data_IF_425570690110
#
_entry.id   IF_425570690110
#
_cell.length_a   1.000
_cell.length_b   1.000
_cell.length_c   1.000
_cell.angle_alpha   90.00
_cell.angle_beta   90.00
_cell.angle_gamma   90.00
#
_symmetry.space_group_name_H-M   'P 1'
#
loop_
_entity.id
_entity.type
_entity.pdbx_description
1 polymer ?
#
# COMPACT_ATOMS: atom_id res chain seq x y z
N UNK A 1 10.33 -20.12 -4.21
CA UNK A 1 10.37 -19.10 -5.17
C UNK A 1 8.55 -19.39 -5.49
N UNK A 2 8.35 -17.54 -5.55
CA UNK A 2 6.66 -17.45 -5.67
C UNK A 2 6.78 -17.46 -6.46
N UNK A 3 5.74 -17.09 -7.23
CA UNK A 3 4.74 -17.17 -8.32
C UNK A 3 4.67 -15.54 -8.18
N UNK A 4 5.04 -14.98 -7.72
CA UNK A 4 4.59 -13.39 -7.81
C UNK A 4 5.83 -12.72 -7.19
N UNK A 5 6.24 -11.59 -7.30
CA UNK A 5 7.47 -10.92 -7.20
C UNK A 5 6.75 -9.25 -6.90
N UNK A 6 7.44 -8.62 -5.99
CA UNK A 6 7.32 -7.46 -5.13
C UNK A 6 8.06 -6.25 -5.62
N UNK A 7 7.82 -5.21 -5.91
CA UNK A 7 8.80 -4.04 -6.51
C UNK A 7 8.21 -2.59 -5.73
N UNK A 8 9.34 -2.25 -5.34
CA UNK A 8 9.49 -0.65 -5.35
C UNK A 8 9.81 0.00 -6.57
N UNK A 9 8.11 0.78 -7.61
CA UNK A 9 8.57 1.63 -8.34
C UNK A 9 9.10 2.82 -8.31
N UNK A 10 10.06 3.07 -8.96
CA UNK A 10 10.81 4.33 -9.12
C UNK A 10 10.26 5.75 -9.53
N UNK A 11 10.12 6.87 -9.05
CA UNK A 11 9.47 7.60 -9.64
C UNK A 11 10.08 7.64 -11.52
N UNK A 12 10.87 7.99 -11.52
CA UNK A 12 11.33 7.89 -13.32
C UNK A 12 10.32 7.04 -14.15
N UNK A 13 9.99 5.63 -13.14
CA UNK A 13 9.50 4.76 -14.22
C UNK A 13 7.68 4.72 -14.13
N UNK A 14 7.32 5.58 -13.28
CA UNK A 14 5.95 5.55 -12.75
C UNK A 14 5.26 5.93 -14.69
N UNK A 15 5.96 6.53 -15.50
CA UNK A 15 5.07 6.81 -16.45
C UNK A 15 4.79 5.35 -17.23
N UNK A 16 6.15 4.77 -17.31
CA UNK A 16 5.81 3.20 -18.10
C UNK A 16 4.46 2.33 -17.82
N UNK A 17 4.15 2.31 -16.50
CA UNK A 17 3.61 1.55 -16.07
C UNK A 17 1.81 2.07 -15.77
N UNK A 18 2.00 3.47 -15.53
CA UNK A 18 0.87 4.34 -15.48
C UNK A 18 -0.54 3.43 -15.69
N UNK A 19 -0.70 3.56 -17.22
CA UNK A 19 -1.81 3.09 -17.85
C UNK A 19 -2.67 1.58 -16.79
N UNK A 20 -1.70 0.53 -16.55
CA UNK A 20 -2.08 -0.54 -16.05
C UNK A 20 -2.04 -0.36 -14.49
N UNK A 21 -1.74 0.69 -13.69
CA UNK A 21 -1.74 0.94 -12.41
C UNK A 21 -3.32 2.12 -11.73
N UNK A 22 -3.06 2.98 -12.31
CA UNK A 22 -4.11 3.95 -12.61
C UNK A 22 -5.76 3.57 -12.15
N UNK A 23 -5.94 2.08 -13.23
CA UNK A 23 -7.19 1.79 -13.10
C UNK A 23 -7.44 1.21 -11.44
N UNK A 24 -6.38 0.54 -11.13
CA UNK A 24 -6.48 -0.08 -9.59
C UNK A 24 -6.35 0.49 -8.78
N UNK A 25 -5.63 1.88 -8.72
CA UNK A 25 -5.63 3.45 -7.90
C UNK A 25 -7.40 3.63 -8.06
N UNK A 26 -8.08 3.83 -9.11
CA UNK A 26 -9.16 4.58 -9.20
C UNK A 26 -10.11 3.65 -8.55
N UNK A 27 -9.80 2.14 -8.66
CA UNK A 27 -10.88 0.91 -8.10
C UNK A 27 -10.71 1.49 -6.24
N UNK A 28 -9.15 1.63 -5.83
CA UNK A 28 -9.13 1.87 -4.23
C UNK A 28 -10.02 2.58 -4.21
N UNK A 29 -10.14 3.99 -4.73
CA UNK A 29 -10.38 5.28 -4.34
C UNK A 29 -11.77 5.01 -4.55
N UNK A 30 -12.68 4.42 -5.43
CA UNK A 30 -13.96 4.45 -5.33
C UNK A 30 -14.93 3.31 -4.28
N UNK A 31 -13.66 2.45 -3.64
CA UNK A 31 -14.22 1.60 -2.25
C UNK A 31 -13.70 2.27 -1.14
N UNK A 32 -12.86 3.23 -0.99
CA UNK A 32 -12.80 4.36 -0.27
C UNK A 32 -13.81 5.25 0.01
N UNK A 33 -14.27 5.99 -1.54
CA UNK A 33 -15.17 7.12 -0.96
C UNK A 33 -16.91 6.50 -0.84
N UNK A 34 -16.75 5.10 -0.91
CA UNK A 34 -18.27 4.56 -0.78
C UNK A 34 -18.39 4.73 1.07
N UNK A 35 -17.47 4.43 1.56
CA UNK A 35 -17.23 4.36 3.27
C UNK A 35 -16.80 5.81 3.72
N UNK A 36 -16.61 6.29 3.07
CA UNK A 36 -15.78 7.56 3.63
C UNK A 36 -15.87 9.28 3.08
N UNK A 37 -16.85 8.94 2.25
CA UNK A 37 -17.05 10.66 1.66
C UNK A 37 -15.47 11.26 1.29
N UNK A 38 -14.19 10.75 1.28
CA UNK A 38 -12.79 11.49 1.01
C UNK A 38 -12.74 11.41 -0.48
N UNK A 39 -14.08 11.82 -1.64
CA UNK A 39 -14.02 11.57 -2.85
C UNK A 39 -13.24 12.63 -3.98
N UNK A 40 -12.44 12.94 -2.85
CA UNK A 40 -12.56 14.61 -3.84
C UNK A 40 -10.41 14.23 -3.93
N UNK A 41 -9.97 13.03 -3.95
CA UNK A 41 -8.77 12.60 -4.27
C UNK A 41 -8.55 11.76 -5.65
N UNK A 42 -7.83 12.17 -6.95
CA UNK A 42 -7.88 11.71 -8.05
C UNK A 42 -6.45 10.83 -8.05
N UNK A 43 -6.41 10.02 -9.23
CA UNK A 43 -5.33 9.00 -9.34
C UNK A 43 -4.40 10.41 -9.80
N UNK A 44 -4.09 11.22 -11.14
CA UNK A 44 -3.32 12.46 -10.58
C UNK A 44 -2.88 12.98 -9.69
N UNK A 45 -3.71 13.27 -8.41
CA UNK A 45 -3.08 13.60 -7.48
C UNK A 45 -1.87 12.68 -6.44
N UNK A 46 -1.96 11.36 -6.89
CA UNK A 46 -1.17 10.03 -6.76
C UNK A 46 0.16 10.22 -7.39
N UNK A 47 -0.55 10.36 -8.77
CA UNK A 47 0.53 10.42 -9.93
C UNK A 47 1.44 11.44 -8.99
N UNK A 48 1.45 12.73 -9.06
CA UNK A 48 2.02 13.92 -8.68
C UNK A 48 2.95 13.25 -6.92
N UNK A 49 2.42 12.80 -6.45
CA UNK A 49 2.85 12.47 -5.39
C UNK A 49 4.33 11.66 -5.67
N UNK A 50 4.01 10.63 -6.41
CA UNK A 50 4.84 9.86 -6.64
C UNK A 50 6.03 10.61 -7.40
N UNK A 51 5.69 11.38 -8.56
CA UNK A 51 7.05 12.04 -9.03
C UNK A 51 7.67 13.03 -7.92
N UNK A 52 7.02 13.53 -6.75
CA UNK A 52 7.63 14.34 -5.93
C UNK A 52 8.13 13.56 -4.72
N UNK A 53 8.35 11.95 -4.68
CA UNK A 53 8.89 11.29 -3.96
C UNK A 53 7.87 11.07 -2.41
N UNK A 54 6.75 12.30 -2.37
CA UNK A 54 6.29 12.28 -1.23
C UNK A 54 5.30 10.92 -0.75
N UNK A 55 5.05 9.89 -1.98
CA UNK A 55 4.46 8.84 -2.16
C UNK A 55 5.32 7.47 -2.93
N UNK A 56 4.70 6.21 -2.13
CA UNK A 56 5.57 5.00 -2.21
C UNK A 56 4.16 4.42 -3.15
N UNK A 57 5.04 3.97 -4.58
CA UNK A 57 4.31 3.05 -5.26
C UNK A 57 4.75 1.66 -5.21
N UNK A 58 4.15 0.29 -4.62
CA UNK A 58 4.47 -1.07 -4.75
C UNK A 58 4.11 -1.05 -5.38
N UNK A 59 4.29 -2.59 -6.45
CA UNK A 59 3.36 -3.44 -7.04
C UNK A 59 4.27 -4.85 -6.72
N UNK A 60 2.58 -5.84 -7.04
CA UNK A 60 3.04 -7.37 -6.75
C UNK A 60 2.81 -7.85 -8.44
N UNK A 61 3.78 -8.54 -9.39
CA UNK A 61 3.58 -9.23 -10.90
C UNK A 61 3.39 -10.48 -10.54
N UNK A 62 2.77 -11.12 -11.67
CA UNK A 62 2.29 -12.73 -11.64
C UNK A 62 3.60 -12.77 -12.24
N UNK A 63 3.49 -14.00 -13.06
CA UNK A 63 4.71 -15.23 -13.90
C UNK A 63 4.72 -14.37 -14.77
N UNK A 64 3.24 -14.02 -15.45
CA UNK A 64 3.55 -13.44 -17.00
C UNK A 64 3.60 -12.14 -16.83
N UNK A 65 4.10 -11.22 -15.84
CA UNK A 65 4.58 -9.81 -15.84
C UNK A 65 3.15 -9.02 -15.56
N UNK A 66 1.98 -9.34 -14.91
CA UNK A 66 0.98 -8.70 -15.32
C UNK A 66 0.82 -8.49 -13.73
N UNK A 67 0.55 -6.89 -13.29
CA UNK A 67 0.55 -6.31 -12.20
C UNK A 67 -0.68 -6.63 -11.70
N UNK A 68 -0.55 -7.79 -10.26
CA UNK A 68 -1.49 -8.11 -9.58
C UNK A 68 -2.00 -7.36 -8.12
N UNK A 69 -1.41 -6.51 -7.69
CA UNK A 69 -1.60 -5.57 -6.10
C UNK A 69 -1.27 -4.70 -6.53
N UNK A 70 -1.67 -3.64 -5.86
CA UNK A 70 -0.76 -2.04 -5.38
C UNK A 70 -1.40 -2.03 -4.29
N UNK A 71 0.48 -1.51 -4.14
CA UNK A 71 0.55 -0.92 -2.73
C UNK A 71 0.71 0.65 -2.28
N UNK A 72 0.19 2.01 -1.94
CA UNK A 72 0.78 3.35 -1.75
C UNK A 72 1.02 3.40 -0.23
N UNK A 73 2.02 3.85 -0.11
CA UNK A 73 2.23 4.30 1.15
C UNK A 73 3.08 5.94 1.22
N UNK A 74 2.64 6.01 2.08
CA UNK A 74 3.80 7.63 2.90
C UNK A 74 4.09 7.42 4.05
N UNK A 75 5.60 8.09 4.08
CA UNK A 75 6.20 8.48 5.61
C UNK A 75 5.88 8.92 6.38
N UNK A 76 5.34 9.24 7.20
CA UNK A 76 4.59 10.01 8.80
C UNK A 76 5.49 10.00 9.52
N UNK A 77 5.23 10.99 10.49
CA UNK A 77 5.45 10.68 12.18
C UNK A 77 4.67 10.47 13.32
N UNK A 78 4.53 9.32 14.14
CA UNK A 78 4.23 9.56 14.91
C UNK A 78 4.80 10.27 16.38
N UNK A 79 4.48 9.67 17.58
CA UNK A 79 4.97 11.08 18.63
C UNK A 79 6.14 10.60 18.79
N UNK A 80 7.19 11.92 19.37
CA UNK A 80 8.36 11.37 19.89
C UNK A 80 9.38 11.47 18.41
N UNK A 81 8.81 11.86 17.35
CA UNK A 81 9.55 12.28 16.01
C UNK A 81 9.79 10.27 15.66
N UNK A 82 8.67 9.51 16.06
CA UNK A 82 9.06 7.98 15.30
C UNK A 82 8.99 7.97 13.89
N UNK A 83 9.72 7.52 13.09
CA UNK A 83 9.17 7.54 11.48
C UNK A 83 8.33 6.30 11.63
N UNK A 84 7.43 6.40 10.76
CA UNK A 84 6.37 5.11 10.34
C UNK A 84 6.13 5.32 8.69
N UNK A 85 5.66 4.01 8.02
CA UNK A 85 5.35 3.79 6.79
C UNK A 85 3.51 3.21 6.92
N UNK A 86 3.20 4.55 6.44
CA UNK A 86 1.68 4.42 6.27
C UNK A 86 1.28 3.85 4.99
N UNK A 87 0.30 2.69 5.23
CA UNK A 87 0.07 2.64 3.69
C UNK A 87 -1.64 2.75 3.81
N UNK A 88 -1.18 3.52 2.82
CA UNK A 88 -3.06 4.65 2.38
C UNK A 88 -4.22 3.55 1.35
N UNK A 89 -3.37 2.64 0.79
CA UNK A 89 -4.15 2.09 -0.14
C UNK A 89 -3.03 0.97 -0.90
N UNK A 90 -4.32 -0.41 -0.46
CA UNK A 90 -3.87 -1.19 -1.15
C UNK A 90 -5.35 -1.86 -2.26
N UNK A 91 -4.85 -1.77 -3.36
CA UNK A 91 -5.92 -2.44 -4.97
C UNK A 91 -5.36 -3.53 -5.50
N UNK A 92 -5.97 -4.34 -6.04
CA UNK A 92 -6.22 -5.07 -7.29
C UNK A 92 -7.22 -6.13 -7.09
N UNK A 93 -6.66 -7.32 -7.51
CA UNK A 93 -6.92 -8.82 -7.21
C UNK A 93 -5.97 -9.69 -6.60
N UNK A 94 -6.13 -10.64 -6.34
CA UNK A 94 -5.59 -11.68 -5.97
C UNK A 94 -4.86 -10.75 -3.97
N UNK A 95 -5.42 -10.17 -3.80
CA UNK A 95 -4.77 -9.81 -2.02
C UNK A 95 -4.48 -11.34 -1.42
N UNK A 96 -5.11 -12.49 -1.50
CA UNK A 96 -4.95 -13.62 -0.36
C UNK A 96 -3.35 -14.26 -1.03
N UNK A 97 -3.18 -14.41 -2.28
CA UNK A 97 -1.97 -14.57 -2.87
C UNK A 97 -0.53 -13.97 -2.63
N UNK A 98 -0.76 -12.06 -3.13
CA UNK A 98 0.07 -11.29 -3.31
C UNK A 98 0.50 -10.22 -2.13
N UNK A 99 -0.42 -10.43 -0.54
CA UNK A 99 -0.29 -9.70 0.30
C UNK A 99 1.13 -10.08 0.94
N UNK A 100 1.80 -11.21 1.29
CA UNK A 100 3.00 -11.66 1.37
C UNK A 100 3.87 -10.67 0.95
N UNK A 101 4.42 -10.94 -0.63
CA UNK A 101 4.93 -10.27 -1.20
C UNK A 101 4.88 -9.08 -1.47
N UNK A 102 3.33 -8.00 -0.79
CA UNK A 102 3.09 -6.91 -1.16
C UNK A 102 4.21 -6.40 0.70
N UNK A 103 3.33 -6.97 1.39
CA UNK A 103 4.19 -6.59 2.66
C UNK A 103 6.01 -6.67 2.23
N UNK A 104 6.33 -7.90 1.84
CA UNK A 104 8.24 -8.02 2.03
C UNK A 104 8.74 -6.80 1.78
N UNK A 105 7.95 -6.40 0.41
CA UNK A 105 8.36 -4.94 -0.45
C UNK A 105 8.65 -3.68 0.51
N UNK A 106 7.72 -3.18 0.84
CA UNK A 106 7.04 -2.33 1.79
C UNK A 106 8.13 -2.29 3.13
N UNK A 107 7.94 -3.23 3.52
CA UNK A 107 8.79 -3.73 4.74
C UNK A 107 9.98 -3.24 4.62
N UNK A 108 11.05 -3.86 3.76
CA UNK A 108 12.49 -3.49 2.90
C UNK A 108 12.77 -2.13 2.88
N UNK A 109 11.42 -1.84 2.26
CA UNK A 109 11.87 -0.15 2.02
C UNK A 109 11.71 0.94 3.34
N UNK A 110 10.67 0.16 4.35
CA UNK A 110 10.60 1.05 5.40
C UNK A 110 11.80 0.97 6.85
N UNK A 111 12.00 -0.47 6.50
CA UNK A 111 13.38 -0.38 7.50
C UNK A 111 14.74 0.47 6.73
N UNK A 112 15.19 0.66 5.38
CA UNK A 112 15.85 1.18 4.78
C UNK A 112 15.79 2.47 4.88
N UNK A 113 14.41 3.27 5.09
CA UNK A 113 14.02 3.99 5.71
C UNK A 113 14.21 4.74 6.75
N UNK A 114 14.66 3.59 7.77
CA UNK A 114 14.66 4.15 9.12
C UNK A 114 13.14 4.20 10.03
N UNK A 115 11.99 3.82 8.95
CA UNK A 115 11.35 3.76 9.79
C UNK A 115 11.20 1.96 10.68
N UNK A 116 10.03 2.57 11.93
CA UNK A 116 10.54 1.68 13.06
C UNK A 116 8.62 1.00 13.24
N UNK A 117 7.91 1.06 12.05
CA UNK A 117 6.58 0.76 12.43
C UNK A 117 5.96 1.07 11.26
N UNK A 118 4.83 -0.19 10.80
CA UNK A 118 3.82 -0.10 9.68
C UNK A 118 2.73 0.36 10.26
N UNK A 119 1.64 1.06 9.32
CA UNK A 119 0.50 0.85 9.70
C UNK A 119 -0.54 1.11 8.64
N UNK A 120 -1.51 0.53 8.68
CA UNK A 120 -2.48 0.00 7.40
C UNK A 120 -3.81 0.58 7.47
N UNK A 121 -3.90 1.67 7.04
CA UNK A 121 -5.91 1.41 7.11
C UNK A 121 -6.53 1.04 6.15
N UNK A 122 -6.85 0.09 6.25
CA UNK A 122 -7.42 -0.99 4.81
C UNK A 122 -9.02 -1.62 5.40
N UNK A 123 -9.28 -2.55 4.87
CA UNK A 123 -11.06 -2.88 4.72
C UNK A 123 -10.97 -4.16 5.70
N UNK A 124 -11.94 -4.43 6.23
CA UNK A 124 -12.04 -5.73 7.11
C UNK A 124 -11.59 -6.78 6.97
N UNK A 125 -11.66 -6.96 6.14
CA UNK A 125 -11.23 -8.29 4.92
C UNK A 125 -9.54 -9.01 4.75
N UNK A 126 -8.87 -7.40 4.96
CA UNK A 126 -7.90 -7.75 5.29
C UNK A 126 -7.26 -8.60 6.61
N UNK A 127 -8.17 -8.34 7.31
CA UNK A 127 -7.45 -8.36 8.41
C UNK A 127 -6.88 -9.74 9.22
N UNK A 128 -7.36 -11.06 8.39
CA UNK A 128 -7.45 -12.31 8.95
C UNK A 128 -6.22 -12.72 8.64
N UNK A 129 -5.42 -12.16 6.92
CA UNK A 129 -4.37 -12.63 6.37
C UNK A 129 -3.15 -11.65 6.98
N UNK A 130 -3.49 -10.51 7.93
CA UNK A 130 -2.46 -9.41 8.12
C UNK A 130 -2.47 -10.17 9.88
N UNK A 131 -3.26 -10.30 10.17
CA UNK A 131 -2.63 -11.14 11.63
C UNK A 131 -2.14 -12.28 11.81
N UNK A 132 -2.01 -13.12 10.52
CA UNK A 132 -0.79 -14.01 10.49
C UNK A 132 -0.16 -13.63 10.73
N UNK A 133 0.41 -12.16 9.86
CA UNK A 133 1.88 -11.89 9.48
C UNK A 133 2.65 -11.05 10.80
N UNK A 134 2.03 -11.15 11.75
CA UNK A 134 2.19 -10.20 12.80
C UNK A 134 1.66 -9.06 13.00
N UNK A 135 0.52 -8.38 12.27
CA UNK A 135 -0.24 -6.77 12.44
C UNK A 135 -1.04 -7.35 13.53
N UNK A 136 -1.31 -5.90 14.22
CA UNK A 136 -2.38 -5.62 15.08
C UNK A 136 -3.43 -4.82 14.85
N UNK A 137 -4.71 -5.09 15.33
CA UNK A 137 -5.58 -4.00 15.23
C UNK A 137 -5.89 -2.82 15.80
N UNK A 138 -5.82 -2.10 15.66
CA UNK A 138 -6.01 -0.76 16.46
C UNK A 138 -7.60 -0.54 15.93
N UNK A 139 -8.66 -0.44 17.36
CA UNK A 139 -10.04 -0.17 16.75
C UNK A 139 -10.16 0.61 16.69
N UNK A 140 -10.94 1.10 15.52
CA UNK A 140 -11.87 2.44 14.59
C UNK A 140 -13.34 1.57 14.66
N UNK A 141 -14.36 2.98 14.29
CA UNK A 141 -15.52 2.63 13.94
C UNK A 141 -16.06 1.58 12.79
N UNK A 142 -14.94 2.15 11.41
CA UNK A 142 -15.88 2.21 10.35
C UNK A 142 -14.51 1.36 9.21
N UNK A 143 -13.52 1.49 9.82
CA UNK A 143 -12.09 0.40 8.74
C UNK A 143 -11.11 0.02 10.32
N UNK A 144 -10.55 -1.08 9.65
CA UNK A 144 -9.53 -1.30 10.53
C UNK A 144 -8.22 -0.53 10.63
N UNK A 145 -7.70 -0.49 11.40
CA UNK A 145 -5.96 0.26 11.16
C UNK A 145 -5.29 -0.53 11.55
N UNK A 146 -4.32 -1.53 11.43
CA UNK A 146 -3.36 -2.38 11.34
C UNK A 146 -2.09 -1.91 11.87
N UNK A 147 -1.01 -2.29 12.74
CA UNK A 147 0.36 -2.09 13.04
C UNK A 147 1.29 -2.80 13.02
N UNK A 148 2.39 -2.44 12.68
CA UNK A 148 3.24 -3.56 12.79
C UNK A 148 4.72 -3.11 13.34
N UNK A 149 5.18 -3.27 14.66
CA UNK A 149 6.37 -2.71 14.67
C UNK A 149 7.39 -3.84 14.31
N UNK A 150 8.54 -2.85 13.34
CA UNK A 150 9.64 -3.12 13.08
C UNK A 150 11.02 -3.43 13.08
#
# INVERSE_FOLDING_TARGET
>A
MGEYRGFLVLPKDIHRIWDHVEPLIQDGLDTISENDKLSYLTTDDYRAWFHDTMAQLFIVVDKDTKIRLIGISEIGYHAERTRVLHCILIAGDNFKDCHQELQNVAEAFAKREGCVRMVLTGRKGMRPALETMGWQEIKTKHRIIMMKDL
#
